data_IF_915952457409
#
_entry.id   IF_915952457409
#
_cell.length_a   1.000
_cell.length_b   1.000
_cell.length_c   1.000
_cell.angle_alpha   90.00
_cell.angle_beta   90.00
_cell.angle_gamma   90.00
#
_symmetry.space_group_name_H-M   'P 1'
#
loop_
_entity.id
_entity.type
_entity.pdbx_description
1 polymer ?
#
# COMPACT_ATOMS: atom_id res chain seq x y z
N UNK A 1 8.13 20.27 -29.57
CA UNK A 1 7.21 20.01 -28.88
C UNK A 1 6.38 18.98 -29.37
N UNK A 2 7.04 17.60 -29.04
CA UNK A 2 5.90 16.26 -29.57
C UNK A 2 4.94 16.40 -28.61
N UNK A 3 3.92 16.14 -28.83
CA UNK A 3 2.54 16.04 -28.40
C UNK A 3 2.18 14.24 -27.98
N UNK A 4 2.56 14.43 -26.87
CA UNK A 4 2.70 13.14 -26.14
C UNK A 4 1.23 12.12 -26.25
N UNK A 5 0.92 11.59 -27.08
CA UNK A 5 -0.51 10.72 -27.14
C UNK A 5 -0.80 9.66 -26.58
N UNK A 6 -0.37 9.38 -25.35
CA UNK A 6 -0.75 8.22 -24.84
C UNK A 6 -1.27 8.83 -23.05
N UNK A 7 -2.13 7.91 -23.04
CA UNK A 7 -2.84 7.67 -21.84
C UNK A 7 -1.89 6.96 -20.57
N UNK A 8 -0.99 7.68 -20.09
CA UNK A 8 -0.39 7.57 -18.65
C UNK A 8 -1.44 6.50 -17.52
N UNK A 9 -1.07 5.22 -17.58
CA UNK A 9 -1.38 4.71 -16.94
C UNK A 9 -1.11 3.99 -15.55
N UNK A 10 -2.13 4.43 -14.09
CA UNK A 10 -1.54 4.11 -12.69
C UNK A 10 -0.95 2.84 -12.70
N UNK A 11 0.49 3.47 -11.59
CA UNK A 11 0.88 2.04 -11.33
C UNK A 11 0.51 1.88 -10.09
N UNK A 12 0.04 0.33 -9.98
CA UNK A 12 -0.53 -0.19 -8.43
C UNK A 12 0.10 -0.86 -7.43
N UNK A 13 -0.03 -1.03 -6.58
CA UNK A 13 0.49 -1.77 -5.73
C UNK A 13 -0.28 -2.59 -5.12
N UNK A 14 -0.48 -4.23 -5.31
CA UNK A 14 -1.21 -5.28 -5.34
C UNK A 14 -0.99 -5.71 -4.26
N UNK A 15 -1.75 -5.37 -3.25
CA UNK A 15 -1.60 -6.69 -1.93
C UNK A 15 -2.34 -7.63 -2.13
N UNK A 16 -1.28 -8.87 -1.52
CA UNK A 16 -2.41 -10.14 -1.35
C UNK A 16 -2.68 -10.48 -0.24
N UNK A 17 -3.66 -11.41 0.84
CA UNK A 17 -3.96 -11.64 1.47
C UNK A 17 -3.69 -13.53 1.15
N UNK A 18 -2.43 -13.82 2.70
CA UNK A 18 -2.39 -15.01 2.08
C UNK A 18 -3.55 -16.69 2.26
N UNK A 19 -4.90 -16.19 2.48
CA UNK A 19 -6.28 -17.04 1.82
C UNK A 19 -6.09 -16.98 0.65
N UNK A 20 -6.60 -15.75 0.66
CA UNK A 20 -6.53 -15.53 -0.96
C UNK A 20 -5.35 -15.83 -2.23
N UNK A 21 -3.93 -15.97 -1.58
CA UNK A 21 -3.12 -16.42 -2.20
C UNK A 21 -3.02 -17.96 -2.34
N UNK A 22 -3.41 -19.11 -1.01
CA UNK A 22 -3.83 -20.01 -1.20
C UNK A 22 -5.23 -20.48 -1.93
N UNK A 23 -5.95 -19.73 -2.08
CA UNK A 23 -6.91 -20.03 -3.45
C UNK A 23 -6.27 -20.01 -4.28
N UNK A 24 -5.77 -18.83 -4.89
CA UNK A 24 -5.28 -18.57 -6.49
C UNK A 24 -3.69 -19.95 -6.36
N UNK A 25 -3.32 -20.63 -5.43
CA UNK A 25 -2.51 -21.61 -5.78
C UNK A 25 -3.38 -22.81 -6.07
N UNK A 26 -4.37 -23.48 -5.90
CA UNK A 26 -5.44 -24.67 -6.23
C UNK A 26 -5.09 -24.77 -7.63
N UNK A 27 -4.88 -25.79 -8.27
CA UNK A 27 -4.19 -26.04 -9.95
C UNK A 27 -5.82 -26.53 -10.32
N UNK A 28 -6.58 -26.92 -9.71
CA UNK A 28 -7.96 -27.30 -10.10
C UNK A 28 -9.12 -26.39 -10.03
N UNK A 29 -8.59 -25.62 -9.43
CA UNK A 29 -9.91 -24.48 -9.52
C UNK A 29 -9.65 -23.84 -10.97
N UNK A 30 -10.74 -23.09 -11.79
CA UNK A 30 -10.31 -22.23 -12.50
C UNK A 30 -10.28 -20.85 -12.64
N UNK A 31 -11.27 -20.68 -11.71
CA UNK A 31 -11.04 -18.85 -10.47
C UNK A 31 -9.52 -18.40 -10.64
N UNK A 32 -9.11 -19.45 -10.01
CA UNK A 32 -7.66 -19.87 -9.53
C UNK A 32 -6.47 -19.75 -10.31
N UNK A 33 -6.61 -20.49 -11.01
CA UNK A 33 -6.39 -20.07 -12.92
C UNK A 33 -6.55 -18.52 -13.68
N UNK A 34 -7.07 -18.02 -13.44
CA UNK A 34 -8.20 -16.99 -13.96
C UNK A 34 -7.30 -15.49 -13.32
N UNK A 35 -7.37 -15.39 -12.08
CA UNK A 35 -6.78 -14.70 -11.01
C UNK A 35 -5.05 -14.88 -10.96
N UNK A 36 -4.39 -15.75 -10.96
CA UNK A 36 -3.30 -16.16 -10.92
C UNK A 36 -2.79 -15.27 -12.43
N UNK A 37 -3.05 -15.77 -13.81
CA UNK A 37 -3.15 -15.27 -14.73
C UNK A 37 -3.12 -13.37 -15.10
N UNK A 38 -4.00 -13.18 -14.25
CA UNK A 38 -4.56 -11.69 -13.99
C UNK A 38 -3.54 -11.17 -13.40
N UNK A 39 -2.69 -11.59 -11.81
CA UNK A 39 -1.66 -11.16 -11.25
C UNK A 39 -0.70 -11.26 -12.19
N UNK A 40 -0.46 -12.52 -12.83
CA UNK A 40 0.83 -12.20 -13.78
C UNK A 40 0.38 -10.84 -14.81
N UNK A 41 -0.45 -10.96 -15.21
CA UNK A 41 -0.47 -9.73 -16.48
C UNK A 41 -0.43 -8.50 -15.91
N UNK A 42 -0.56 -8.13 -14.77
CA UNK A 42 -0.42 -7.15 -13.92
C UNK A 42 1.06 -6.84 -13.31
N UNK A 43 2.13 -7.54 -12.87
CA UNK A 43 3.68 -8.14 -12.97
C UNK A 43 4.32 -7.37 -14.39
N UNK A 44 3.36 -8.19 -15.37
CA UNK A 44 4.47 -7.74 -17.12
C UNK A 44 4.10 -6.41 -17.19
N UNK A 45 2.73 -5.90 -16.68
CA UNK A 45 2.82 -4.09 -16.64
C UNK A 45 3.23 -3.51 -16.17
N UNK A 46 4.52 -4.42 -14.84
CA UNK A 46 5.46 -3.27 -14.38
C UNK A 46 4.30 -2.52 -13.05
N UNK A 47 3.09 -3.29 -12.41
CA UNK A 47 2.98 -2.90 -10.82
C UNK A 47 3.62 -3.74 -9.89
N UNK A 48 3.53 -2.99 -8.68
CA UNK A 48 4.34 -3.93 -7.61
C UNK A 48 3.28 -4.81 -6.75
N UNK A 49 4.01 -5.18 -6.17
CA UNK A 49 3.06 -6.44 -4.81
C UNK A 49 3.88 -6.28 -3.94
N UNK A 50 3.03 -7.00 -2.76
CA UNK A 50 3.56 -6.75 -0.94
C UNK A 50 2.32 -7.44 -0.60
N UNK A 51 2.39 -8.05 0.35
CA UNK A 51 1.02 -8.56 1.43
C UNK A 51 0.29 -7.73 2.24
N UNK A 52 -0.60 -8.29 2.60
CA UNK A 52 -1.81 -7.75 3.02
C UNK A 52 -2.33 -8.55 4.45
N UNK A 53 -2.36 -7.71 5.47
CA UNK A 53 -2.69 -8.83 6.19
C UNK A 53 -3.74 -8.08 7.37
N UNK A 54 -4.90 -8.64 7.61
CA UNK A 54 -5.99 -8.60 9.17
C UNK A 54 -5.38 -9.88 10.06
N UNK A 55 -6.22 -9.43 11.06
CA UNK A 55 -5.86 -10.46 12.20
C UNK A 55 -6.71 -12.04 11.73
N UNK A 56 -6.12 -12.60 10.54
CA UNK A 56 -6.47 -13.68 10.29
C UNK A 56 -5.28 -14.96 10.17
N UNK A 57 -5.66 -16.28 10.89
CA UNK A 57 -4.50 -17.26 10.75
C UNK A 57 -4.73 -18.51 10.08
N UNK A 58 -4.02 -19.12 9.52
CA UNK A 58 -4.03 -20.73 8.84
C UNK A 58 -4.75 -21.77 9.92
N UNK A 59 -5.68 -22.35 9.72
CA UNK A 59 -6.15 -23.36 10.46
C UNK A 59 -5.45 -24.84 10.19
N UNK A 60 -5.73 -26.05 10.29
CA UNK A 60 -5.04 -26.94 10.22
C UNK A 60 -5.32 -28.04 8.95
N UNK A 61 -6.24 -27.30 8.01
CA UNK A 61 -6.77 -27.69 7.46
C UNK A 61 -6.42 -27.03 5.78
N UNK A 62 -6.12 -27.10 4.49
CA UNK A 62 -6.49 -26.37 3.45
C UNK A 62 -7.34 -25.20 3.24
N UNK A 63 -7.49 -24.40 3.28
CA UNK A 63 -8.57 -23.53 2.62
C UNK A 63 -8.83 -23.20 4.12
N UNK A 64 -8.91 -23.67 5.44
CA UNK A 64 -9.24 -22.78 6.53
C UNK A 64 -8.56 -22.13 7.36
N UNK A 65 -9.52 -20.84 6.80
CA UNK A 65 -8.34 -19.43 7.85
C UNK A 65 -9.78 -18.91 8.56
N UNK A 66 -9.08 -18.04 10.13
CA UNK A 66 -9.99 -17.78 10.88
C UNK A 66 -9.30 -16.16 11.56
N UNK A 67 -10.62 -15.49 11.41
CA UNK A 67 -10.28 -14.71 12.29
C UNK A 67 -9.94 -14.80 13.74
N UNK A 68 -8.84 -14.48 14.19
CA UNK A 68 -8.37 -14.02 15.75
C UNK A 68 -8.98 -13.56 16.45
N UNK A 69 -9.41 -13.56 17.41
CA UNK A 69 -10.47 -12.67 18.29
C UNK A 69 -9.55 -12.23 19.32
N UNK A 70 -9.77 -10.62 19.37
CA UNK A 70 -9.21 -9.94 20.28
C UNK A 70 -7.63 -9.01 19.74
N UNK A 71 -6.82 -8.51 20.25
CA UNK A 71 -5.51 -8.28 19.81
C UNK A 71 -4.10 -9.03 19.98
N UNK A 72 -3.45 -9.55 18.76
CA UNK A 72 -2.57 -9.90 18.98
C UNK A 72 -1.36 -9.56 19.34
N UNK A 73 -0.64 -10.19 20.34
CA UNK A 73 0.82 -9.88 20.56
C UNK A 73 1.77 -9.33 19.43
N UNK A 74 3.12 -8.72 19.48
CA UNK A 74 4.27 -8.53 18.60
C UNK A 74 4.46 -10.24 18.05
N UNK A 75 4.91 -10.99 19.13
CA UNK A 75 5.04 -12.43 18.34
C UNK A 75 3.96 -13.39 17.92
N UNK A 76 2.61 -13.10 18.10
CA UNK A 76 1.44 -13.76 17.71
C UNK A 76 1.47 -13.20 16.30
N UNK A 77 1.73 -11.96 16.13
CA UNK A 77 1.67 -11.00 14.76
C UNK A 77 2.68 -11.77 13.51
N UNK A 78 3.58 -11.73 14.55
CA UNK A 78 5.12 -12.52 13.64
C UNK A 78 4.71 -13.67 12.92
N UNK A 79 4.39 -14.76 14.13
CA UNK A 79 4.02 -15.59 13.68
C UNK A 79 3.00 -15.90 12.04
N UNK A 80 1.75 -14.78 12.52
CA UNK A 80 0.74 -15.20 11.62
C UNK A 80 1.14 -14.63 10.20
N UNK A 81 2.10 -13.82 10.20
CA UNK A 81 2.54 -13.08 9.09
C UNK A 81 3.59 -13.28 8.42
N UNK A 82 4.35 -15.07 8.89
CA UNK A 82 4.71 -15.89 8.37
C UNK A 82 4.33 -16.94 7.33
N UNK A 83 2.86 -17.51 7.72
CA UNK A 83 1.82 -17.96 6.86
C UNK A 83 1.24 -17.22 6.08
N UNK A 84 1.12 -15.98 5.76
CA UNK A 84 0.90 -14.70 4.95
C UNK A 84 1.70 -14.63 3.79
N UNK A 85 2.96 -14.53 4.19
CA UNK A 85 4.28 -14.43 3.06
C UNK A 85 4.44 -15.53 2.66
N UNK A 86 4.34 -16.75 3.36
CA UNK A 86 4.45 -18.37 2.96
C UNK A 86 3.71 -18.55 1.59
N UNK A 87 2.64 -18.47 1.64
CA UNK A 87 1.51 -18.75 0.50
C UNK A 87 1.97 -17.20 -0.67
N UNK A 88 2.14 -16.19 0.08
CA UNK A 88 2.32 -14.85 -1.44
C UNK A 88 3.36 -14.86 -1.94
N UNK A 89 4.59 -15.19 -1.08
CA UNK A 89 5.62 -15.44 -1.91
C UNK A 89 5.54 -16.93 -3.01
N UNK A 90 4.78 -18.31 -2.59
CA UNK A 90 4.59 -18.80 -3.40
C UNK A 90 3.94 -18.75 -4.65
N UNK A 91 2.64 -17.03 -4.36
CA UNK A 91 1.93 -17.03 -5.61
C UNK A 91 2.23 -16.51 -6.87
N UNK A 92 3.53 -15.38 -5.96
CA UNK A 92 4.74 -14.97 -6.79
C UNK A 92 5.55 -15.42 -7.56
N UNK A 93 6.01 -16.84 -6.57
CA UNK A 93 6.91 -17.83 -7.59
C UNK A 93 6.76 -18.00 -9.11
N UNK A 94 4.64 -18.68 -8.47
CA UNK A 94 3.65 -19.07 -9.40
C UNK A 94 3.61 -17.85 -10.56
N UNK A 95 3.19 -16.85 -10.53
CA UNK A 95 2.78 -15.86 -11.14
C UNK A 95 4.14 -15.22 -12.38
N UNK A 96 5.44 -15.45 -11.73
CA UNK A 96 6.27 -14.63 -12.16
C UNK A 96 7.40 -15.69 -12.77
N UNK A 97 7.43 -16.85 -12.66
CA UNK A 97 8.51 -18.10 -12.66
C UNK A 97 9.89 -17.92 -11.92
N UNK A 98 9.79 -17.24 -11.28
CA UNK A 98 11.14 -17.21 -10.33
C UNK A 98 10.94 -17.16 -8.62
N UNK A 99 11.80 -17.94 -8.15
CA UNK A 99 11.94 -18.81 -6.76
C UNK A 99 12.94 -18.52 -6.34
N UNK A 100 13.85 -17.79 -6.66
CA UNK A 100 14.62 -17.22 -6.00
C UNK A 100 14.38 -16.36 -4.40
N UNK A 101 15.00 -16.44 -3.51
CA UNK A 101 14.64 -16.04 -2.23
C UNK A 101 14.78 -14.44 -1.97
N UNK A 102 15.47 -14.45 -2.66
CA UNK A 102 15.67 -12.41 -2.89
C UNK A 102 15.14 -11.54 -3.64
N UNK A 103 14.69 -12.83 -4.58
CA UNK A 103 13.73 -11.62 -5.61
C UNK A 103 12.31 -11.46 -5.20
N UNK A 104 11.78 -12.71 -4.64
CA UNK A 104 10.49 -12.91 -3.71
C UNK A 104 10.70 -11.85 -2.58
N UNK A 105 11.73 -11.78 -1.77
CA UNK A 105 11.91 -10.97 -0.61
C UNK A 105 11.16 -9.17 -1.13
N UNK A 106 11.89 -9.22 -2.06
CA UNK A 106 11.84 -7.67 -2.56
C UNK A 106 10.82 -7.47 -3.18
N UNK A 107 10.51 -8.25 -4.38
CA UNK A 107 8.33 -8.44 -4.90
C UNK A 107 7.80 -7.86 -3.86
N UNK A 108 7.59 -8.94 -2.86
CA UNK A 108 7.36 -8.59 -1.61
C UNK A 108 8.05 -7.64 -0.49
N UNK A 109 8.27 -6.54 -0.51
CA UNK A 109 8.74 -5.90 0.54
C UNK A 109 7.88 -4.45 0.45
N UNK A 110 6.93 -4.78 0.67
CA UNK A 110 5.63 -3.89 0.93
C UNK A 110 4.31 -4.38 1.76
N UNK A 111 4.19 -3.98 2.61
CA UNK A 111 3.03 -4.45 3.74
C UNK A 111 1.75 -3.42 3.97
N UNK A 112 0.84 -3.83 3.88
CA UNK A 112 0.04 -3.01 5.14
C UNK A 112 -0.55 -3.94 6.32
N UNK A 113 -0.81 -3.38 7.31
CA UNK A 113 -1.18 -4.40 8.59
C UNK A 113 -1.29 -3.38 9.50
N UNK A 114 -2.56 -3.74 10.36
CA UNK A 114 -3.13 -3.36 11.38
C UNK A 114 -2.63 -3.74 12.56
N UNK A 115 -2.48 -5.05 12.54
CA UNK A 115 -2.04 -5.49 14.26
C UNK A 115 -0.31 -6.36 14.46
N UNK A 116 -0.01 -6.19 15.37
CA UNK A 116 -0.83 -5.66 16.41
C UNK A 116 -0.59 -4.09 16.25
N UNK A 117 -1.49 -3.64 17.44
CA UNK A 117 -2.44 -1.82 17.46
C UNK A 117 -0.61 -1.50 18.21
N UNK A 118 -0.08 -0.32 18.02
CA UNK A 118 0.91 0.32 18.53
C UNK A 118 2.26 0.53 17.75
N UNK A 119 2.68 1.62 17.38
CA UNK A 119 4.06 1.92 16.31
C UNK A 119 4.95 0.52 16.93
N UNK A 120 5.47 0.60 18.35
CA UNK A 120 6.38 -0.61 18.58
C UNK A 120 6.41 -1.71 18.13
N UNK A 121 4.71 -1.98 18.43
CA UNK A 121 4.60 -3.65 17.80
C UNK A 121 4.60 -4.11 16.33
N UNK A 122 3.95 -2.71 15.99
CA UNK A 122 3.81 -2.75 14.19
C UNK A 122 5.80 -2.74 14.39
N UNK A 123 6.18 -1.77 14.78
CA UNK A 123 8.33 -2.25 14.49
C UNK A 123 8.77 -3.20 14.51
N UNK A 124 8.31 -3.71 15.46
CA UNK A 124 8.85 -5.13 15.61
C UNK A 124 8.25 -6.44 14.71
N UNK A 125 7.07 -6.30 14.21
CA UNK A 125 6.34 -7.27 13.78
C UNK A 125 7.46 -7.26 11.78
N UNK A 126 7.06 -5.76 11.43
CA UNK A 126 8.08 -5.06 10.92
C UNK A 126 9.71 -5.41 10.38
N UNK A 127 10.14 -5.79 11.47
CA UNK A 127 11.41 -6.10 11.86
C UNK A 127 11.57 -7.40 11.49
N UNK A 128 10.51 -8.34 11.61
CA UNK A 128 10.66 -9.60 11.76
C UNK A 128 11.74 -10.65 11.99
N UNK A 129 12.27 -10.71 12.83
CA UNK A 129 13.72 -10.65 13.10
C UNK A 129 13.43 -12.16 13.29
N UNK A 130 13.74 -13.03 12.04
CA UNK A 130 13.89 -14.24 11.69
C UNK A 130 15.39 -15.14 11.86
N UNK A 131 15.08 -16.39 12.04
CA UNK A 131 16.63 -17.23 12.46
C UNK A 131 15.92 -18.15 11.24
N UNK A 132 17.07 -17.92 10.52
CA UNK A 132 17.48 -19.25 9.27
C UNK A 132 17.67 -20.39 10.12
N UNK A 133 16.69 -21.30 9.18
CA UNK A 133 16.89 -22.62 9.98
C UNK A 133 18.13 -23.60 9.31
N UNK A 134 18.52 -23.21 8.24
CA UNK A 134 19.63 -23.56 7.38
C UNK A 134 20.93 -23.13 7.60
N UNK A 135 21.08 -21.86 8.41
CA UNK A 135 22.32 -21.05 8.62
C UNK A 135 22.63 -20.85 10.11
N UNK A 136 21.28 -20.42 11.36
CA UNK A 136 21.23 -20.49 12.16
C UNK A 136 21.66 -18.81 12.12
N UNK A 137 21.39 -18.14 10.95
CA UNK A 137 21.58 -16.37 11.63
C UNK A 137 20.29 -15.78 11.64
N UNK A 138 20.13 -14.67 12.19
CA UNK A 138 18.74 -13.77 12.59
C UNK A 138 19.50 -12.98 12.10
N UNK A 139 18.36 -12.39 10.35
CA UNK A 139 18.08 -11.33 9.65
C UNK A 139 16.77 -11.24 10.01
N UNK A 140 16.59 -9.98 9.44
CA UNK A 140 15.38 -9.04 9.39
C UNK A 140 14.68 -9.75 8.33
N UNK A 141 13.61 -10.63 8.68
CA UNK A 141 13.02 -10.73 7.28
C UNK A 141 11.26 -10.35 7.73
N UNK A 142 11.31 -9.13 6.64
CA UNK A 142 10.19 -8.32 7.00
C UNK A 142 9.93 -7.36 5.73
N UNK A 143 9.21 -6.91 6.21
CA UNK A 143 8.82 -5.25 5.16
C UNK A 143 9.43 -4.12 5.54
N UNK A 144 9.86 -3.86 4.15
CA UNK A 144 10.98 -2.39 4.39
C UNK A 144 9.65 -1.38 4.02
N UNK A 145 8.71 -1.01 3.40
CA UNK A 145 7.98 -0.42 3.04
C UNK A 145 6.42 -0.81 4.04
N UNK A 146 6.31 -0.17 4.60
CA UNK A 146 4.76 -0.22 5.12
C UNK A 146 3.80 0.87 4.42
N UNK A 147 2.86 0.63 4.09
CA UNK A 147 1.75 1.19 3.50
C UNK A 147 0.30 1.62 4.42
N UNK A 148 -0.28 2.47 3.98
CA UNK A 148 -1.66 2.83 5.29
C UNK A 148 -1.13 2.86 6.58
N UNK A 149 -1.94 3.21 7.52
CA UNK A 149 -1.91 3.40 8.90
C UNK A 149 -2.00 4.72 9.72
N UNK A 150 -1.14 4.50 11.16
CA UNK A 150 -1.61 6.00 11.97
C UNK A 150 -1.54 7.38 11.13
N UNK A 151 -1.32 7.67 9.89
CA UNK A 151 -1.56 8.83 8.91
C UNK A 151 -2.80 9.25 9.08
N UNK A 152 -3.42 8.33 9.30
CA UNK A 152 -5.21 8.43 8.82
C UNK A 152 -5.48 9.67 10.54
N UNK A 153 -4.76 10.29 11.50
CA UNK A 153 -4.71 10.95 12.22
C UNK A 153 -4.44 12.50 11.70
N UNK A 154 -3.54 12.42 10.74
CA UNK A 154 -3.13 13.68 10.16
C UNK A 154 -4.73 14.30 9.68
N UNK A 155 -5.06 13.62 8.95
CA UNK A 155 -6.48 13.94 8.23
C UNK A 155 -7.32 14.42 9.27
N UNK A 156 -7.69 13.81 10.75
CA UNK A 156 -8.43 14.18 11.66
C UNK A 156 -8.09 15.71 12.25
N UNK A 157 -7.07 16.06 11.93
CA UNK A 157 -5.95 17.80 12.41
C UNK A 157 -5.94 18.56 11.08
N UNK A 158 -5.50 18.21 10.14
CA UNK A 158 -5.37 18.78 8.69
C UNK A 158 -6.34 18.56 7.70
N UNK A 159 -7.01 17.68 7.96
CA UNK A 159 -8.36 17.79 6.41
C UNK A 159 -7.38 17.23 5.24
N UNK A 160 -6.31 16.70 5.47
CA UNK A 160 -5.46 15.78 4.92
C UNK A 160 -4.65 15.09 5.44
N UNK A 161 -3.39 13.61 4.40
CA UNK A 161 -2.62 12.94 5.18
C UNK A 161 -1.34 13.35 5.07
N UNK A 162 -0.48 12.91 5.56
CA UNK A 162 0.98 13.40 5.23
C UNK A 162 1.43 12.99 3.99
N UNK A 163 2.38 13.81 3.12
CA UNK A 163 2.20 13.88 1.78
C UNK A 163 3.68 13.31 1.60
N UNK A 164 4.82 12.86 2.18
CA UNK A 164 6.09 12.39 1.90
C UNK A 164 5.99 11.50 2.76
N UNK A 165 7.05 10.10 2.17
CA UNK A 165 7.90 9.00 2.49
C UNK A 165 8.22 9.47 4.33
N UNK A 166 8.40 9.20 5.01
CA UNK A 166 8.60 9.47 6.50
C UNK A 166 9.29 7.98 7.28
N UNK A 167 9.97 7.88 8.05
CA UNK A 167 10.52 6.71 9.15
C UNK A 167 9.55 7.05 10.29
N UNK A 168 8.62 6.52 10.58
CA UNK A 168 7.38 6.57 11.99
C UNK A 168 8.59 6.54 13.17
N UNK A 169 8.59 7.46 14.35
CA UNK A 169 8.82 7.14 15.34
C UNK A 169 7.73 6.54 16.74
N UNK A 170 8.42 6.39 17.98
CA UNK A 170 7.36 6.00 19.26
C UNK A 170 6.46 6.85 19.86
N UNK A 171 7.06 8.15 19.75
CA UNK A 171 6.15 9.11 20.40
C UNK A 171 5.31 9.70 20.08
N UNK A 172 4.38 9.60 18.63
CA UNK A 172 3.60 9.49 18.21
C UNK A 172 2.92 9.63 17.27
N UNK A 173 2.01 10.14 16.53
CA UNK A 173 1.54 9.98 14.81
C UNK A 173 2.32 10.43 14.26
N UNK A 174 3.09 11.17 14.35
CA UNK A 174 4.00 12.18 13.68
C UNK A 174 5.31 12.33 13.99
N UNK A 175 5.51 11.51 14.65
CA UNK A 175 6.77 11.94 15.29
C UNK A 175 8.04 10.54 14.54
N UNK A 176 9.29 11.40 13.68
CA UNK A 176 9.56 11.05 12.63
C UNK A 176 11.26 10.31 13.51
N UNK A 177 11.28 8.84 13.13
CA UNK A 177 12.74 8.35 14.06
C UNK A 177 13.41 8.06 13.12
N UNK A 178 14.61 9.10 12.28
CA UNK A 178 15.66 8.59 11.47
C UNK A 178 16.72 7.66 11.40
N UNK A 179 16.52 7.76 12.76
CA UNK A 179 17.62 6.24 13.30
C UNK A 179 16.93 4.59 12.93
N UNK A 180 15.30 4.71 12.93
CA UNK A 180 14.91 3.96 12.35
C UNK A 180 15.62 2.87 10.88
N UNK A 181 15.69 1.86 11.10
CA UNK A 181 16.32 1.44 9.63
C UNK A 181 15.26 0.08 9.35
N UNK A 182 14.16 0.13 9.64
CA UNK A 182 13.65 -1.08 9.51
C UNK A 182 12.79 -0.71 8.43
N UNK A 183 11.98 0.32 8.02
CA UNK A 183 11.23 0.55 7.04
C UNK A 183 11.05 1.73 7.12
N UNK A 184 10.39 2.05 5.67
CA UNK A 184 9.84 3.49 5.51
C UNK A 184 8.32 3.66 4.93
N UNK A 185 7.66 4.46 6.07
CA UNK A 185 6.07 4.54 5.47
C UNK A 185 6.06 5.55 4.30
N UNK A 186 5.43 4.86 3.41
CA UNK A 186 5.09 5.89 2.50
C UNK A 186 2.94 5.83 2.34
N UNK A 187 3.12 7.08 2.68
CA UNK A 187 1.48 7.72 3.02
C UNK A 187 -0.03 6.90 1.73
N UNK A 188 -0.31 6.77 2.18
CA UNK A 188 -1.99 6.12 1.36
C UNK A 188 -3.00 6.81 1.92
N UNK A 189 -3.87 7.48 1.34
CA UNK A 189 -5.08 8.13 1.65
C UNK A 189 -6.49 6.30 1.52
N UNK A 190 -6.89 7.17 2.19
CA UNK A 190 -8.19 6.16 2.40
C UNK A 190 -8.84 6.11 0.76
N UNK A 191 -10.06 4.63 0.57
CA UNK A 191 -10.57 4.50 0.11
C UNK A 191 -11.57 5.75 -1.04
N UNK A 192 -11.41 6.21 -2.03
CA UNK A 192 -11.90 7.21 -2.40
C UNK A 192 -13.35 7.68 -2.55
N UNK A 193 -14.37 8.01 -2.41
CA UNK A 193 -15.84 8.11 -2.44
C UNK A 193 -16.46 7.84 -1.17
N UNK A 194 -15.23 6.66 -0.11
CA UNK A 194 -15.83 6.53 1.15
C UNK A 194 -15.86 7.53 1.93
N UNK A 195 -16.77 8.41 1.68
CA UNK A 195 -16.87 9.23 2.77
C UNK A 195 -17.31 9.31 4.14
N UNK A 196 -17.00 9.26 5.23
CA UNK A 196 -17.45 9.10 6.55
C UNK A 196 -16.71 8.84 7.59
N UNK A 197 -16.73 8.28 8.55
CA UNK A 197 -15.55 8.00 9.73
C UNK A 197 -15.14 6.63 9.14
N UNK A 198 -13.70 6.65 9.25
CA UNK A 198 -13.10 5.68 8.32
C UNK A 198 -11.62 5.34 9.28
N UNK A 199 -11.52 4.38 9.68
CA UNK A 199 -10.72 3.53 10.53
C UNK A 199 -11.15 3.36 11.93
N UNK A 200 -9.88 3.22 12.80
CA UNK A 200 -9.77 3.11 14.33
C UNK A 200 -10.31 4.56 15.09
N UNK A 201 -10.04 5.34 14.41
CA UNK A 201 -10.44 6.53 15.23
C UNK A 201 -11.56 7.42 15.17
N UNK A 202 -11.92 6.99 16.23
CA UNK A 202 -13.61 7.50 16.37
C UNK A 202 -13.72 8.86 16.37
N UNK A 203 -15.04 9.24 16.02
CA UNK A 203 -15.08 11.11 15.47
C UNK A 203 -14.27 11.50 14.78
N UNK A 204 -13.74 10.49 13.88
CA UNK A 204 -12.81 11.23 13.03
C UNK A 204 -13.86 11.49 11.23
N UNK A 205 -14.31 12.48 11.11
CA UNK A 205 -14.88 12.32 9.49
C UNK A 205 -14.25 12.80 8.86
N UNK A 206 -14.36 12.16 7.71
CA UNK A 206 -13.23 12.28 6.65
C UNK A 206 -13.81 12.54 5.27
N UNK A 207 -13.58 13.52 4.56
CA UNK A 207 -14.22 14.01 2.95
C UNK A 207 -13.69 13.18 1.78
N UNK A 208 -13.53 12.00 1.72
CA UNK A 208 -12.62 11.57 0.53
C UNK A 208 -13.43 11.45 -0.80
N UNK A 209 -14.19 12.23 -0.94
CA UNK A 209 -15.37 12.53 -2.06
C UNK A 209 -14.24 12.86 -3.14
N UNK A 210 -14.40 12.47 -4.79
CA UNK A 210 -13.71 13.36 -5.60
C UNK A 210 -13.02 14.96 -5.70
N UNK A 211 -13.72 15.74 -5.27
CA UNK A 211 -13.30 17.14 -5.17
C UNK A 211 -12.29 17.23 -4.07
N UNK A 212 -13.14 16.45 -2.61
CA UNK A 212 -11.80 16.66 -1.62
C UNK A 212 -10.53 16.14 -2.09
N UNK A 213 -10.30 15.11 -2.99
CA UNK A 213 -9.34 14.11 -3.27
C UNK A 213 -8.34 15.39 -4.51
N UNK A 214 -8.89 15.83 -4.99
CA UNK A 214 -8.56 16.73 -6.47
C UNK A 214 -7.62 18.25 -5.46
N UNK A 215 -8.79 18.33 -4.42
CA UNK A 215 -7.94 19.70 -3.40
C UNK A 215 -6.95 18.67 -3.02
N UNK A 216 -6.62 17.79 -2.50
CA UNK A 216 -5.20 17.08 -1.83
C UNK A 216 -4.48 16.83 -2.34
N UNK A 217 -4.81 16.74 -3.48
CA UNK A 217 -3.36 16.50 -4.96
C UNK A 217 -2.98 18.22 -5.25
N UNK A 218 -4.15 19.37 -5.00
CA UNK A 218 -3.53 20.59 -5.51
C UNK A 218 -2.56 20.84 -4.57
N UNK A 219 -3.08 20.84 -2.57
CA UNK A 219 -2.14 21.11 -2.04
C UNK A 219 -0.67 20.60 -2.11
N UNK A 220 -0.64 19.51 -2.59
CA UNK A 220 0.69 18.47 -2.68
C UNK A 220 1.34 19.35 -3.38
N UNK A 221 0.78 19.91 -5.05
CA UNK A 221 1.51 20.21 -5.89
C UNK A 221 1.87 21.85 -5.59
N UNK A 222 1.10 22.66 -4.87
CA UNK A 222 1.17 23.93 -4.77
C UNK A 222 2.72 23.95 -3.58
N UNK A 223 2.21 23.16 -2.66
CA UNK A 223 3.56 22.85 -1.53
C UNK A 223 5.35 22.70 -2.33
N UNK A 224 5.17 21.50 -3.63
CA UNK A 224 6.05 21.47 -4.40
C UNK A 224 6.46 22.68 -5.09
N UNK A 225 5.27 23.78 -5.36
CA UNK A 225 5.96 24.77 -6.28
C UNK A 225 6.14 25.97 -5.07
N UNK A 226 6.34 26.04 -4.36
CA UNK A 226 7.17 26.60 -3.38
C UNK A 226 8.16 26.61 -3.12
N UNK A 227 8.19 24.97 -2.79
CA UNK A 227 9.34 24.44 -2.73
C UNK A 227 10.62 25.44 -4.06
N UNK A 228 10.32 24.45 -4.98
CA UNK A 228 10.70 25.15 -6.35
C UNK A 228 10.78 26.24 -6.31
N UNK A 229 10.11 27.42 -6.13
CA UNK A 229 10.14 28.88 -5.93
C UNK A 229 11.37 29.21 -4.78
N UNK A 230 11.53 29.09 -3.66
CA UNK A 230 11.96 29.36 -2.95
C UNK A 230 13.67 28.44 -2.84
N UNK A 231 13.83 27.24 -3.85
CA UNK A 231 14.94 26.66 -3.56
C UNK A 231 15.29 26.05 -2.13
N UNK A 232 14.30 26.01 -1.13
CA UNK A 232 13.92 24.94 -0.63
C UNK A 232 14.33 23.21 -0.81
N UNK A 233 15.01 22.34 0.67
CA UNK A 233 15.50 20.98 -0.07
C UNK A 233 14.59 20.75 -0.49
N UNK A 234 14.69 19.92 -1.47
CA UNK A 234 14.06 18.51 -2.28
C UNK A 234 13.68 17.35 -1.16
N UNK A 235 12.64 17.24 -1.70
CA UNK A 235 11.92 16.56 -1.04
C UNK A 235 11.10 15.58 -2.02
N UNK A 236 10.81 14.14 -1.35
CA UNK A 236 10.28 13.01 -2.49
C UNK A 236 8.18 13.53 -1.95
N UNK A 237 7.94 14.20 -3.04
CA UNK A 237 6.35 14.20 -2.39
C UNK A 237 5.46 12.54 -3.24
N UNK A 238 4.60 12.17 -2.47
CA UNK A 238 3.87 11.24 -2.76
C UNK A 238 2.51 11.76 -2.92
N UNK A 239 1.20 10.88 -3.88
CA UNK A 239 0.29 11.48 -3.70
C UNK A 239 -0.65 9.88 -3.97
N UNK A 240 -1.27 9.29 -3.92
CA UNK A 240 -1.80 8.33 -3.95
C UNK A 240 -3.03 7.54 -2.53
N UNK A 241 -3.77 6.61 -3.11
CA UNK A 241 -4.96 6.14 -2.13
C UNK A 241 -4.78 4.61 -2.09
N UNK A 242 -5.17 4.34 -1.52
CA UNK A 242 -5.77 2.40 -1.67
C UNK A 242 -7.51 2.16 -1.52
N UNK A 243 -7.85 1.38 -2.11
CA UNK A 243 -9.05 1.11 -2.96
C UNK A 243 -9.48 -0.43 -2.23
N UNK A 244 -10.45 -0.96 -1.90
CA UNK A 244 -10.53 -2.34 -1.67
C UNK A 244 -11.47 -2.76 -2.88
N UNK A 245 -11.34 -4.38 -3.41
CA UNK A 245 -12.18 -4.62 -4.74
C UNK A 245 -13.65 -4.13 -4.60
N UNK A 246 -13.95 -4.59 -3.14
CA UNK A 246 -15.47 -4.85 -2.87
C UNK A 246 -15.72 -3.19 -3.04
N UNK A 247 -15.05 -1.90 -3.07
CA UNK A 247 -15.57 -0.71 -3.30
C UNK A 247 -15.47 -0.01 -4.23
N UNK A 248 -14.85 -0.51 -5.21
CA UNK A 248 -15.01 -0.54 -6.73
C UNK A 248 -16.25 -1.25 -7.76
N UNK A 249 -16.73 -1.89 -7.03
CA UNK A 249 -17.67 -3.37 -7.17
C UNK A 249 -18.46 -3.52 -6.07
N UNK A 250 -19.33 -2.94 -5.94
CA UNK A 250 -20.45 -3.03 -5.21
C UNK A 250 -21.44 -4.00 -5.47
N UNK A 251 -21.89 -5.20 -4.54
CA UNK A 251 -22.92 -5.89 -4.32
C UNK A 251 -24.21 -5.13 -5.01
N UNK A 252 -24.22 -4.58 -4.24
CA UNK A 252 -25.51 -3.91 -4.18
C UNK A 252 -25.03 -2.02 -3.67
N UNK A 253 -25.81 -1.19 -4.97
CA UNK A 253 -25.89 0.15 -4.64
C UNK A 253 -26.11 1.34 -3.57
N UNK A 254 -25.49 0.97 -2.35
CA UNK A 254 -25.29 1.94 -1.09
C UNK A 254 -24.11 2.75 -1.26
N UNK A 255 -24.46 3.83 -1.51
CA UNK A 255 -23.64 4.82 -1.76
C UNK A 255 -22.32 5.03 -1.61
N UNK A 256 -21.76 4.03 -2.16
CA UNK A 256 -20.34 3.54 -2.93
C UNK A 256 -19.51 4.47 -3.84
N UNK A 257 -18.84 5.22 -4.04
CA UNK A 257 -18.37 5.62 -5.42
C UNK A 257 -17.97 4.68 -5.87
N UNK A 258 -18.42 4.32 -7.42
CA UNK A 258 -18.40 3.09 -7.94
C UNK A 258 -16.66 3.68 -8.74
N UNK A 259 -16.56 2.47 -9.85
CA UNK A 259 -14.94 2.67 -10.55
C UNK A 259 -14.91 3.71 -11.17
N UNK A 260 -16.14 4.57 -11.81
CA UNK A 260 -16.34 5.71 -12.14
C UNK A 260 -15.47 6.91 -11.35
N UNK A 261 -15.53 6.98 -10.28
CA UNK A 261 -14.65 7.83 -9.32
C UNK A 261 -13.61 7.99 -9.66
N UNK A 262 -12.66 6.69 -9.70
CA UNK A 262 -11.40 6.22 -9.74
C UNK A 262 -10.82 6.55 -11.19
N UNK A 263 -11.64 6.56 -12.16
CA UNK A 263 -11.80 7.01 -13.63
C UNK A 263 -11.30 8.05 -13.72
N UNK A 264 -12.78 8.87 -13.07
CA UNK A 264 -12.15 10.27 -13.36
C UNK A 264 -11.21 11.40 -12.19
N UNK A 265 -10.77 10.70 -11.42
CA UNK A 265 -9.83 11.13 -10.53
C UNK A 265 -8.40 10.78 -12.07
N UNK A 266 -8.29 9.42 -12.32
CA UNK A 266 -6.94 9.43 -13.07
C UNK A 266 -7.42 10.03 -14.28
N UNK A 267 -8.00 10.29 -14.83
CA UNK A 267 -8.53 10.71 -16.14
C UNK A 267 -8.04 12.62 -16.29
N UNK A 268 -8.21 13.02 -14.79
CA UNK A 268 -8.17 14.40 -14.07
C UNK A 268 -6.72 14.56 -14.17
N UNK A 269 -6.06 13.61 -13.57
CA UNK A 269 -4.73 13.89 -13.10
C UNK A 269 -3.87 13.57 -14.80
N UNK A 270 -4.13 13.02 -15.15
CA UNK A 270 -3.87 12.31 -16.59
C UNK A 270 -3.68 14.27 -17.56
N UNK A 271 -5.00 14.51 -17.60
CA UNK A 271 -5.06 15.37 -18.68
C UNK A 271 -4.39 16.66 -17.92
N UNK A 272 -4.23 16.72 -16.66
CA UNK A 272 -3.61 18.03 -15.60
C UNK A 272 -2.04 17.84 -15.86
N UNK A 273 -1.53 17.24 -15.63
CA UNK A 273 -0.67 16.87 -14.57
C UNK A 273 0.37 15.90 -14.74
N UNK A 274 -0.02 14.29 -14.79
CA UNK A 274 0.96 13.72 -15.54
C UNK A 274 1.85 13.46 -16.59
N UNK A 275 3.20 13.54 -16.05
CA UNK A 275 4.41 13.55 -17.42
C UNK A 275 4.29 15.53 -17.77
N UNK A 276 3.89 16.15 -17.63
CA UNK A 276 3.87 17.88 -17.50
C UNK A 276 5.00 18.13 -16.72
N UNK A 277 5.12 19.00 -17.61
CA UNK A 277 6.38 19.98 -16.51
C UNK A 277 6.46 21.83 -15.95
N UNK A 278 6.44 22.31 -15.36
CA UNK A 278 6.74 23.26 -15.10
C UNK A 278 7.51 24.69 -16.07
N UNK A 279 7.01 26.10 -15.63
CA UNK A 279 7.80 26.64 -16.32
C UNK A 279 9.31 26.63 -16.60
N UNK A 280 9.94 26.05 -14.98
CA UNK A 280 11.35 25.93 -14.69
C UNK A 280 11.88 24.01 -15.53
N UNK A 281 11.20 23.61 -15.96
CA UNK A 281 11.48 22.24 -16.62
C UNK A 281 11.37 21.04 -15.92
N UNK A 282 10.93 21.55 -14.95
CA UNK A 282 10.73 20.07 -13.80
C UNK A 282 9.75 19.57 -13.77
N UNK A 283 9.70 17.83 -13.95
CA UNK A 283 8.35 17.50 -14.08
C UNK A 283 7.66 18.02 -12.59
N UNK A 284 5.80 17.51 -13.54
CA UNK A 284 5.30 17.87 -12.28
C UNK A 284 4.76 16.84 -11.46
N UNK A 285 4.27 15.75 -11.95
CA UNK A 285 4.03 14.51 -11.33
C UNK A 285 4.26 13.05 -12.24
N UNK A 286 4.84 11.98 -12.03
CA UNK A 286 4.55 10.46 -12.41
C UNK A 286 4.05 9.62 -11.68
N UNK A 287 3.25 8.36 -12.19
CA UNK A 287 3.01 7.40 -11.67
C UNK A 287 4.35 6.73 -11.34
N UNK A 288 4.44 5.66 -9.92
CA UNK A 288 5.49 5.34 -9.60
C UNK A 288 4.85 4.24 -8.56
N UNK A 289 5.42 3.06 -8.43
CA UNK A 289 5.27 1.91 -7.67
C UNK A 289 5.50 2.22 -6.01
N UNK A 290 5.37 1.41 -5.62
CA UNK A 290 6.22 1.92 -4.01
C UNK A 290 7.43 1.31 -3.91
N UNK A 291 8.26 0.84 -4.61
CA UNK A 291 9.68 0.34 -5.03
C UNK A 291 10.58 1.61 -5.52
N UNK A 292 9.61 2.26 -6.21
CA UNK A 292 10.24 3.21 -6.91
C UNK A 292 10.18 5.01 -6.46
N UNK A 293 9.45 4.52 -5.29
CA UNK A 293 9.57 5.79 -3.98
C UNK A 293 10.80 5.86 -3.52
#
# INVERSE_FOLDING_TARGET
MESYSGIYQPKLNIQVQGDQAEFYLDPTDTEAAEGRAALAALYQAGHSFGTHAHNIIRGEAPHSWRIVQGTPTAAQSVEHWQEHIGFVEQLYAAITGNDDPQFLQRMNASAMMFFPPGLEAQRQAFAGTYSDPATGETVPHGFTIQTGGPNEHFYCLFDHDVQNPWRPGTQGALDEDLSNTVFVRIPQLPPLGKIGVHGHIPDCYQDTSLPSYQRMFLQVFLERLYHEYTGAQDKVWTFGWHEHLFDLYPADHTGRELRDGVQQMVDWLNERFIGRTTANGNLVARYATMTQV
#
